data_IF_645632037159
#
_entry.id   IF_645632037159
#
_cell.length_a   1.000
_cell.length_b   1.000
_cell.length_c   1.000
_cell.angle_alpha   90.00
_cell.angle_beta   90.00
_cell.angle_gamma   90.00
#
_symmetry.space_group_name_H-M   'P 1'
#
loop_
_entity.id
_entity.type
_entity.pdbx_description
1 polymer ?
#
# COMPACT_ATOMS: atom_id res chain seq x y z
N UNK A 1 6.11 27.12 8.43
CA UNK A 1 5.32 25.96 8.99
C UNK A 1 6.06 24.96 7.54
N UNK A 2 6.27 23.43 7.96
CA UNK A 2 6.41 22.77 7.58
C UNK A 2 5.35 22.59 6.40
N UNK A 3 5.33 22.20 4.84
CA UNK A 3 4.85 21.95 3.78
C UNK A 3 4.32 20.33 4.13
N UNK A 4 3.24 20.51 3.55
CA UNK A 4 2.21 19.62 4.22
C UNK A 4 2.37 18.41 2.98
N UNK A 5 3.38 16.80 3.15
CA UNK A 5 3.39 15.85 2.05
C UNK A 5 1.76 15.69 1.30
N UNK A 6 1.82 15.57 0.01
CA UNK A 6 1.18 14.67 -0.82
C UNK A 6 0.59 13.86 -0.34
N UNK A 7 0.95 12.94 0.10
CA UNK A 7 0.87 11.24 0.34
C UNK A 7 1.76 10.78 0.35
N UNK A 8 1.02 9.19 0.17
CA UNK A 8 2.23 8.32 -0.16
C UNK A 8 2.74 7.91 -1.57
N UNK A 9 4.02 8.10 -1.32
CA UNK A 9 4.73 8.06 -3.20
C UNK A 9 4.69 6.46 -3.43
N UNK A 10 5.33 6.08 -2.42
CA UNK A 10 5.58 4.24 -2.88
C UNK A 10 5.94 3.59 -1.81
N UNK A 11 5.43 2.31 -1.76
CA UNK A 11 5.97 1.42 -0.80
C UNK A 11 6.68 0.50 -1.30
N UNK A 12 7.46 0.15 0.04
CA UNK A 12 8.68 -0.32 -0.85
C UNK A 12 8.69 -1.62 0.39
N UNK A 13 8.96 -3.28 -0.67
CA UNK A 13 8.41 -4.35 0.28
C UNK A 13 9.47 -5.52 -0.13
N UNK A 14 9.77 -6.38 0.70
CA UNK A 14 10.90 -7.55 0.34
C UNK A 14 9.97 -9.01 0.40
N UNK A 15 10.51 -8.81 -1.14
CA UNK A 15 10.35 -10.65 -1.64
C UNK A 15 11.01 -11.62 -1.68
N UNK A 16 10.60 -12.78 -2.23
CA UNK A 16 11.46 -14.11 -2.22
C UNK A 16 11.66 -13.72 -3.91
N UNK A 17 11.74 -15.04 -4.60
CA UNK A 17 12.46 -15.40 -6.29
C UNK A 17 11.39 -14.08 -6.89
N UNK A 18 12.16 -13.03 -7.34
CA UNK A 18 11.70 -11.96 -8.48
C UNK A 18 10.69 -12.78 -9.55
N UNK A 19 10.96 -13.58 -10.05
CA UNK A 19 9.79 -14.29 -10.75
C UNK A 19 8.55 -14.92 -10.16
N UNK A 20 8.45 -15.26 -9.57
CA UNK A 20 6.98 -15.15 -8.83
C UNK A 20 6.57 -14.47 -8.13
N UNK A 21 7.10 -13.19 -7.79
CA UNK A 21 7.17 -11.66 -7.55
C UNK A 21 5.83 -10.95 -8.97
N UNK A 22 6.62 -11.29 -9.80
CA UNK A 22 6.58 -10.57 -11.11
C UNK A 22 5.08 -11.23 -11.95
N UNK A 23 4.70 -12.75 -11.62
CA UNK A 23 3.83 -13.75 -12.13
C UNK A 23 2.78 -13.18 -11.09
N UNK A 24 3.09 -12.60 -9.78
CA UNK A 24 1.82 -12.34 -8.90
C UNK A 24 1.50 -11.05 -9.14
N UNK A 25 2.25 -9.67 -9.26
CA UNK A 25 1.71 -8.36 -9.28
C UNK A 25 1.43 -8.40 -10.90
N UNK A 26 2.17 -8.43 -11.83
CA UNK A 26 2.13 -8.46 -13.06
C UNK A 26 0.64 -9.11 -13.53
N UNK A 27 1.31 -10.18 -13.30
CA UNK A 27 0.05 -11.55 -13.77
C UNK A 27 -1.54 -11.25 -12.90
N UNK A 28 -1.22 -12.05 -11.80
CA UNK A 28 -2.40 -11.87 -10.90
C UNK A 28 -3.45 -10.72 -10.64
N UNK A 29 -2.28 -9.89 -10.19
CA UNK A 29 -2.48 -8.22 -9.86
C UNK A 29 -2.90 -7.34 -10.84
N UNK A 30 -2.34 -7.43 -12.32
CA UNK A 30 -2.10 -6.65 -13.44
C UNK A 30 -1.77 -5.71 -13.33
N UNK A 31 -0.66 -4.98 -12.57
CA UNK A 31 -0.12 -3.79 -12.61
C UNK A 31 0.84 -3.53 -13.26
N UNK A 32 1.11 -2.48 -14.24
CA UNK A 32 2.41 -2.57 -15.14
C UNK A 32 3.72 -2.89 -14.78
N UNK A 33 4.67 -3.55 -14.96
CA UNK A 33 5.97 -3.31 -14.49
C UNK A 33 6.30 -1.96 -15.13
N UNK A 34 6.67 -1.28 -14.26
CA UNK A 34 7.67 0.45 -14.95
C UNK A 34 8.55 0.34 -15.27
N UNK A 35 9.05 -0.67 -13.99
CA UNK A 35 10.64 -0.19 -14.04
C UNK A 35 11.60 -1.47 -13.54
N UNK A 36 11.86 -1.87 -14.18
CA UNK A 36 13.08 -2.64 -13.45
C UNK A 36 14.30 -2.17 -13.29
N UNK A 37 15.13 -1.63 -12.27
CA UNK A 37 16.19 -1.55 -11.77
C UNK A 37 17.31 -2.06 -11.09
N UNK A 38 18.56 -1.79 -10.66
CA UNK A 38 18.94 -2.29 -9.56
C UNK A 38 19.17 -1.71 -8.45
N UNK A 39 19.35 -2.57 -6.97
CA UNK A 39 19.03 -1.79 -5.92
C UNK A 39 20.45 -0.71 -5.49
N UNK A 40 20.39 0.25 -5.01
CA UNK A 40 21.39 1.32 -4.79
C UNK A 40 22.31 1.36 -3.99
N UNK A 41 21.48 0.61 -2.98
CA UNK A 41 22.53 0.06 -1.80
C UNK A 41 23.08 -1.15 -2.17
N UNK A 42 22.41 -2.58 -2.74
CA UNK A 42 22.81 -3.73 -3.33
C UNK A 42 23.37 -4.06 -5.04
N UNK A 43 23.90 -3.65 -5.30
CA UNK A 43 23.64 -3.03 -6.73
C UNK A 43 23.57 -4.72 -7.54
N UNK A 44 23.73 -5.97 -6.90
CA UNK A 44 23.29 -7.47 -7.08
C UNK A 44 22.10 -7.88 -7.52
N UNK A 45 21.13 -6.93 -6.53
CA UNK A 45 19.76 -7.27 -6.22
C UNK A 45 18.81 -6.56 -7.30
N UNK A 46 17.56 -6.90 -8.05
CA UNK A 46 16.81 -6.39 -8.90
C UNK A 46 16.16 -5.19 -7.87
N UNK A 47 15.54 -4.14 -8.16
CA UNK A 47 14.82 -3.13 -7.92
C UNK A 47 13.06 -3.35 -8.73
N UNK A 48 11.84 -4.40 -8.31
CA UNK A 48 10.98 -4.05 -9.19
C UNK A 48 9.75 -3.17 -8.95
N UNK A 49 9.45 -2.11 -9.98
CA UNK A 49 8.27 -1.25 -9.45
C UNK A 49 7.35 -1.69 -10.38
N UNK A 50 6.08 -2.16 -9.52
CA UNK A 50 4.26 -1.75 -10.05
C UNK A 50 3.89 -1.10 -9.95
N UNK A 51 3.17 -0.34 -11.15
CA UNK A 51 2.56 1.02 -11.10
C UNK A 51 1.08 0.43 -11.93
N UNK A 52 0.12 2.16 -11.65
CA UNK A 52 -0.12 2.00 -13.03
C UNK A 52 0.81 2.17 -14.51
N UNK A 53 -0.61 2.48 -15.80
CA UNK A 53 0.20 2.36 -17.08
C UNK A 53 1.62 3.76 -16.95
N UNK A 54 1.25 4.78 -16.23
CA UNK A 54 2.26 5.74 -15.97
C UNK A 54 3.16 5.57 -15.35
N UNK A 55 3.14 5.00 -14.82
CA UNK A 55 4.26 5.32 -13.33
C UNK A 55 4.25 6.44 -12.24
N UNK A 56 2.63 6.81 -12.02
CA UNK A 56 2.65 7.98 -11.33
C UNK A 56 2.76 7.45 -9.91
N UNK A 57 3.31 8.75 -8.93
CA UNK A 57 2.82 8.64 -7.85
C UNK A 57 2.32 8.40 -7.16
N UNK A 58 1.63 7.00 -5.87
CA UNK A 58 1.14 7.18 -4.98
C UNK A 58 0.45 5.78 -5.69
N UNK A 59 1.15 5.25 -7.27
CA UNK A 59 0.26 3.64 -7.32
C UNK A 59 1.61 3.17 -7.41
N UNK A 60 2.82 3.62 -6.75
CA UNK A 60 3.81 2.38 -7.31
C UNK A 60 4.31 1.44 -5.41
N UNK A 61 4.05 0.30 -5.94
CA UNK A 61 4.32 -0.60 -5.02
C UNK A 61 5.70 -1.28 -5.43
N UNK A 62 6.70 -1.42 -4.46
CA UNK A 62 7.93 -1.67 -5.48
C UNK A 62 8.54 -2.91 -4.45
N UNK A 63 9.54 -3.86 -4.74
CA UNK A 63 9.96 -4.90 -4.62
C UNK A 63 11.70 -5.08 -4.58
N UNK A 64 12.57 -5.79 -3.55
CA UNK A 64 13.47 -5.47 -3.27
C UNK A 64 13.59 -7.36 -3.30
N UNK A 65 13.65 -8.56 -4.40
CA UNK A 65 13.76 -9.51 -4.37
C UNK A 65 15.02 -10.67 -3.39
N UNK A 66 14.91 -10.38 -2.17
CA UNK A 66 16.09 -11.00 -1.25
C UNK A 66 15.78 -12.18 -0.71
N UNK A 67 16.03 -13.14 -2.05
CA UNK A 67 15.64 -14.38 -1.82
C UNK A 67 16.76 -14.88 -0.75
N UNK A 68 17.33 -14.70 -0.02
CA UNK A 68 18.28 -15.07 1.01
C UNK A 68 17.84 -14.99 2.19
N UNK A 69 17.49 -13.96 2.36
CA UNK A 69 16.48 -13.10 3.46
C UNK A 69 15.49 -14.71 4.12
N UNK A 70 15.53 -14.29 5.90
CA UNK A 70 14.61 -15.49 6.27
C UNK A 70 12.94 -14.47 5.98
N UNK A 71 11.59 -15.46 6.77
CA UNK A 71 10.84 -14.56 6.63
C UNK A 71 10.44 -13.66 7.39
N UNK A 72 9.90 -12.76 7.05
CA UNK A 72 9.77 -11.58 8.09
C UNK A 72 8.52 -12.03 8.93
N UNK A 73 8.35 -11.40 9.77
CA UNK A 73 7.59 -11.49 11.58
C UNK A 73 6.83 -10.35 11.67
N UNK A 74 5.58 -10.14 11.49
CA UNK A 74 4.46 -8.54 11.57
C UNK A 74 4.40 -9.23 13.06
N UNK A 75 4.74 -7.58 13.23
CA UNK A 75 4.39 -7.07 14.56
C UNK A 75 4.35 -5.55 14.59
N UNK A 76 4.65 -4.96 16.11
CA UNK A 76 4.57 -3.34 16.40
C UNK A 76 6.25 -3.22 15.57
N UNK A 77 6.19 -1.53 15.26
CA UNK A 77 6.88 -1.42 14.50
C UNK A 77 7.25 -1.28 13.22
N UNK A 78 6.30 -1.93 12.64
CA UNK A 78 5.85 -2.34 11.02
C UNK A 78 4.51 -1.75 9.99
N UNK A 79 4.94 -1.38 9.27
CA UNK A 79 3.54 -1.39 8.41
C UNK A 79 3.59 -2.84 7.64
N UNK A 80 2.22 -3.51 8.34
CA UNK A 80 1.57 -5.18 8.64
C UNK A 80 0.83 -5.33 7.61
N UNK A 81 0.55 -4.49 6.78
CA UNK A 81 -0.64 -4.65 5.55
C UNK A 81 -0.88 -3.24 4.64
N UNK A 82 -0.38 -3.43 3.35
CA UNK A 82 -0.74 -2.91 2.41
C UNK A 82 -2.18 -2.94 1.54
N UNK A 83 -3.01 -1.98 1.42
CA UNK A 83 -4.13 -1.73 0.96
C UNK A 83 -4.26 -1.07 -0.72
N UNK A 84 -4.68 -1.67 -1.59
CA UNK A 84 -4.58 -1.64 -2.95
C UNK A 84 -6.03 -1.14 -3.13
N UNK A 85 -6.54 0.28 -3.50
CA UNK A 85 -7.80 0.29 -4.16
C UNK A 85 -8.17 -0.51 -5.36
N UNK A 86 -9.47 -0.32 -5.78
CA UNK A 86 -10.42 -0.49 -6.93
C UNK A 86 -11.77 -0.49 -7.24
N UNK A 87 -12.62 -0.09 -8.09
CA UNK A 87 -13.63 0.45 -7.84
C UNK A 87 -14.56 -0.31 -7.33
N UNK A 88 -15.58 0.17 -7.20
CA UNK A 88 -16.79 0.03 -6.06
C UNK A 88 -17.76 -1.13 -7.14
N UNK A 89 -17.98 -2.65 -6.74
CA UNK A 89 -18.57 -3.73 -6.92
C UNK A 89 -17.42 -4.57 -7.41
N UNK A 90 -15.96 -4.80 -7.83
CA UNK A 90 -15.45 -4.91 -7.91
C UNK A 90 -14.51 -6.42 -7.31
N UNK A 91 -15.46 -6.58 -5.76
CA UNK A 91 -14.21 -7.55 -4.84
C UNK A 91 -14.79 -8.86 -5.46
N UNK A 92 -16.32 -8.83 -5.90
CA UNK A 92 -16.47 -10.57 -6.47
C UNK A 92 -15.56 -10.96 -7.35
N UNK A 93 -15.35 -9.69 -8.43
CA UNK A 93 -14.45 -10.16 -9.53
C UNK A 93 -13.07 -10.54 -8.82
N UNK A 94 -12.72 -9.88 -8.12
CA UNK A 94 -11.35 -10.04 -7.44
C UNK A 94 -11.20 -11.66 -6.67
N UNK A 95 -12.26 -11.68 -5.64
CA UNK A 95 -12.52 -12.96 -4.84
C UNK A 95 -12.11 -13.95 -5.87
N UNK A 96 -13.05 -14.27 -7.04
CA UNK A 96 -12.79 -15.15 -8.05
C UNK A 96 -11.35 -15.52 -8.92
N UNK A 97 -10.99 -14.51 -9.44
CA UNK A 97 -9.48 -14.29 -10.02
C UNK A 97 -8.69 -14.35 -8.99
N UNK A 98 -8.70 -13.94 -8.02
CA UNK A 98 -7.44 -14.85 -6.88
C UNK A 98 -7.73 -16.01 -6.31
N UNK A 99 -8.86 -16.51 -6.57
CA UNK A 99 -9.13 -17.92 -6.70
C UNK A 99 -8.44 -18.40 -7.39
N UNK A 100 -8.40 -18.19 -8.92
CA UNK A 100 -8.48 -19.18 -10.12
C UNK A 100 -6.61 -19.16 -10.19
N UNK A 101 -6.02 -18.58 -9.31
CA UNK A 101 -4.61 -18.21 -9.32
C UNK A 101 -4.35 -19.15 -7.93
N UNK A 102 -5.11 -19.35 -7.50
CA UNK A 102 -4.69 -20.25 -6.35
C UNK A 102 -4.21 -19.36 -5.10
N UNK A 103 -4.75 -18.71 -4.91
CA UNK A 103 -5.04 -17.43 -3.61
C UNK A 103 -6.49 -17.42 -3.15
N UNK A 104 -6.05 -17.43 -1.21
CA UNK A 104 -7.35 -17.64 -0.98
C UNK A 104 -7.38 -16.30 0.02
N UNK A 105 -8.35 -15.95 -0.49
CA UNK A 105 -8.65 -14.54 0.13
C UNK A 105 -9.79 -14.63 1.44
N UNK A 106 -9.68 -14.17 2.13
CA UNK A 106 -10.47 -14.23 3.77
C UNK A 106 -11.80 -13.70 3.51
N UNK A 107 -12.38 -13.70 4.43
CA UNK A 107 -13.72 -12.97 3.87
C UNK A 107 -13.98 -11.16 3.72
N UNK A 108 -14.82 -10.88 3.05
CA UNK A 108 -15.13 -9.55 2.64
C UNK A 108 -15.37 -9.09 4.13
N UNK A 109 -14.73 -8.05 4.25
CA UNK A 109 -15.02 -7.16 5.63
C UNK A 109 -15.20 -5.74 5.33
N UNK A 110 -16.00 -4.89 6.35
CA UNK A 110 -15.89 -3.71 6.12
C UNK A 110 -15.12 -2.47 6.88
N UNK A 111 -14.00 -1.46 6.35
CA UNK A 111 -13.47 -0.79 7.16
C UNK A 111 -13.54 0.66 6.69
N UNK A 112 -13.83 1.23 8.21
CA UNK A 112 -14.31 2.74 7.98
C UNK A 112 -15.48 3.16 6.56
N UNK A 113 -16.30 2.19 6.73
CA UNK A 113 -17.30 2.43 5.21
C UNK A 113 -17.30 1.68 4.71
N UNK A 114 -16.02 1.30 3.62
CA UNK A 114 -15.66 0.59 2.37
C UNK A 114 -15.69 -0.89 2.75
N UNK A 115 -15.42 -1.46 1.74
CA UNK A 115 -15.58 -2.90 1.95
C UNK A 115 -14.29 -3.07 0.97
N UNK A 116 -13.75 -4.15 2.02
CA UNK A 116 -12.45 -5.06 2.11
C UNK A 116 -11.97 -6.38 1.50
N UNK A 117 -11.26 -6.82 0.75
CA UNK A 117 -11.41 -8.07 0.90
C UNK A 117 -9.43 -8.20 1.45
N UNK A 118 -9.20 -8.86 2.09
CA UNK A 118 -7.92 -8.98 2.85
C UNK A 118 -7.74 -10.89 2.04
N UNK A 119 -5.71 -10.27 1.82
CA UNK A 119 -5.30 -12.01 1.14
C UNK A 119 -3.36 -11.45 1.29
N UNK A 120 -3.09 -12.67 0.54
CA UNK A 120 -1.47 -12.54 1.08
C UNK A 120 -0.94 -12.94 -0.30
N UNK A 121 0.11 -11.95 -0.46
CA UNK A 121 0.68 -12.62 -1.47
C UNK A 121 1.67 -14.48 -1.83
N UNK A 122 2.45 -14.60 -2.50
CA UNK A 122 3.10 -15.87 -2.31
C UNK A 122 4.22 -16.11 -1.25
N UNK A 123 4.65 -14.21 -1.05
CA UNK A 123 5.65 -14.48 -0.09
C UNK A 123 5.30 -14.10 1.29
N UNK A 124 3.85 -13.93 1.69
CA UNK A 124 3.48 -14.11 2.62
C UNK A 124 3.01 -11.96 3.03
N UNK A 125 3.48 -11.40 2.19
CA UNK A 125 3.16 -10.08 2.37
C UNK A 125 1.66 -9.88 2.32
N UNK A 126 1.10 -9.34 3.32
CA UNK A 126 -0.44 -8.95 3.70
C UNK A 126 -0.74 -7.64 2.97
N UNK A 127 -1.60 -7.64 1.94
CA UNK A 127 -2.57 -7.36 1.24
C UNK A 127 -4.14 -7.10 1.88
N UNK A 128 -4.62 -6.00 0.91
CA UNK A 128 -6.13 -6.06 0.76
C UNK A 128 -6.73 -5.28 -0.42
N UNK A 129 -7.72 -5.68 -1.28
CA UNK A 129 -8.57 -4.84 -2.38
C UNK A 129 -9.75 -4.15 -1.73
N UNK A 130 -9.08 -2.73 -1.39
CA UNK A 130 -10.63 -1.79 -0.80
C UNK A 130 -11.22 -1.36 -1.62
N UNK A 131 -12.58 -1.20 -1.61
CA UNK A 131 -13.73 -0.26 -2.97
C UNK A 131 -13.69 0.88 -2.49
N UNK A 132 -12.97 1.43 -3.64
CA UNK A 132 -13.48 3.12 -3.32
C UNK A 132 -14.01 3.51 -4.60
N UNK A 133 -14.62 4.96 -4.53
CA UNK A 133 -15.39 5.64 -5.89
C UNK A 133 -14.30 6.02 -7.19
N UNK A 134 -14.42 6.33 -8.21
CA UNK A 134 -13.97 6.49 -8.93
C UNK A 134 -12.93 7.52 -8.73
N UNK A 135 -11.95 7.04 -9.05
CA UNK A 135 -10.36 7.94 -8.86
C UNK A 135 -9.33 7.90 -9.95
N UNK A 136 -8.76 8.89 -10.60
CA UNK A 136 -8.19 8.86 -11.71
C UNK A 136 -6.93 8.39 -11.84
N UNK A 137 -7.32 6.94 -12.52
CA UNK A 137 -5.77 6.16 -13.06
C UNK A 137 -5.75 6.05 -14.43
N UNK A 138 -4.46 5.89 -14.42
CA UNK A 138 -3.86 5.75 -16.14
C UNK A 138 -4.50 4.12 -16.27
N UNK A 139 -4.76 3.53 -16.61
CA UNK A 139 -5.61 2.34 -17.11
C UNK A 139 -4.48 1.57 -18.06
N UNK A 140 -4.36 0.16 -18.16
CA UNK A 140 -3.05 -0.50 -18.22
C UNK A 140 -4.02 -1.43 -19.34
N UNK A 141 -4.57 -0.82 -20.59
CA UNK A 141 -5.42 -1.52 -21.48
C UNK A 141 -4.67 -3.17 -21.88
N UNK A 142 -3.66 -3.17 -22.19
CA UNK A 142 -2.86 -4.17 -22.64
C UNK A 142 -2.60 -5.62 -21.39
N UNK A 143 -3.17 -4.80 -20.28
CA UNK A 143 -3.20 -5.74 -18.74
C UNK A 143 -4.05 -6.78 -18.74
N UNK A 144 -3.82 -8.05 -18.22
CA UNK A 144 -4.96 -9.41 -18.02
C UNK A 144 -5.83 -8.82 -17.09
N UNK A 145 -6.45 -7.60 -16.59
CA UNK A 145 -7.48 -7.11 -15.71
C UNK A 145 -7.90 -6.26 -16.68
N UNK A 146 -9.56 -6.33 -16.33
CA UNK A 146 -10.16 -5.35 -17.53
C UNK A 146 -10.03 -4.45 -16.62
N UNK A 147 -10.23 -3.20 -17.70
CA UNK A 147 -9.93 -1.55 -17.20
C UNK A 147 -10.99 -1.56 -16.07
N UNK A 148 -12.17 -1.90 -16.10
CA UNK A 148 -12.82 -1.55 -14.63
C UNK A 148 -13.03 -2.25 -13.49
N UNK A 149 -12.20 -3.38 -13.88
CA UNK A 149 -11.54 -3.93 -12.19
C UNK A 149 -10.35 -3.92 -12.07
N UNK A 150 -8.89 -3.38 -12.29
CA UNK A 150 -7.79 -3.10 -12.47
C UNK A 150 -7.31 -2.10 -10.88
N UNK A 151 -6.85 -2.43 -10.44
CA UNK A 151 -6.06 -1.63 -9.01
C UNK A 151 -6.10 -0.05 -9.63
N UNK A 152 -6.27 0.81 -9.19
CA UNK A 152 -6.42 2.19 -9.17
C UNK A 152 -5.08 2.78 -8.35
N UNK A 153 -4.47 2.18 -7.59
CA UNK A 153 -3.76 2.55 -7.03
C UNK A 153 -3.46 2.10 -5.74
N UNK A 154 -2.24 2.84 -4.79
CA UNK A 154 -2.40 2.27 -3.03
C UNK A 154 -3.17 3.22 -2.49
N UNK A 155 -4.17 2.52 -1.52
CA UNK A 155 -5.18 3.18 -0.71
C UNK A 155 -5.00 3.36 0.65
N UNK A 156 -4.46 2.06 1.37
CA UNK A 156 -3.57 2.90 3.02
C UNK A 156 -2.54 2.27 3.62
N UNK A 157 -1.54 2.22 4.00
CA UNK A 157 -0.56 1.94 4.41
C UNK A 157 -1.16 1.41 6.32
N UNK A 158 -0.92 0.30 6.51
CA UNK A 158 -1.51 0.02 7.70
C UNK A 158 -0.23 -0.62 9.09
N UNK A 159 -0.05 0.70 10.28
CA UNK A 159 1.24 0.34 10.79
C UNK A 159 0.22 -0.53 12.51
N UNK A 160 1.41 -1.10 13.20
CA UNK A 160 1.42 -1.70 14.31
C UNK A 160 1.97 -0.71 14.96
N UNK A 161 1.69 -0.15 16.17
CA UNK A 161 2.81 0.37 16.97
C UNK A 161 2.65 -0.03 18.62
N UNK A 162 3.48 -0.05 18.91
CA UNK A 162 3.38 -0.22 20.65
C UNK A 162 2.86 0.79 21.58
N UNK A 163 2.97 2.20 20.96
CA UNK A 163 2.46 3.65 21.75
C UNK A 163 2.10 4.20 20.19
N UNK A 164 0.30 4.78 20.27
CA UNK A 164 -0.05 5.66 19.00
C UNK A 164 0.35 7.27 18.92
N UNK A 165 0.82 8.03 20.20
CA UNK A 165 1.12 9.37 20.36
C UNK A 165 2.43 9.59 19.31
N UNK A 166 3.09 8.96 19.75
CA UNK A 166 5.19 9.10 18.70
C UNK A 166 4.84 9.07 16.92
N UNK A 167 3.73 8.27 16.48
CA UNK A 167 3.48 8.09 15.25
C UNK A 167 2.62 8.90 15.14
N UNK A 168 1.91 9.31 15.43
CA UNK A 168 0.91 10.26 15.05
C UNK A 168 0.82 11.69 15.28
N UNK A 169 2.33 12.03 16.02
CA UNK A 169 2.53 13.53 16.06
C UNK A 169 3.59 13.58 15.19
N UNK A 170 4.14 12.06 14.31
CA UNK A 170 5.16 12.48 13.25
C UNK A 170 3.92 12.34 12.00
N UNK A 171 2.71 11.92 11.74
CA UNK A 171 1.75 12.17 10.82
C UNK A 171 1.44 13.65 11.03
N UNK A 172 0.93 14.31 12.04
CA UNK A 172 0.07 15.29 12.60
C UNK A 172 1.22 16.77 12.39
N UNK A 173 2.09 16.54 13.04
CA UNK A 173 2.63 17.72 13.25
C UNK A 173 4.42 17.88 12.34
N UNK A 174 4.79 16.68 11.75
CA UNK A 174 5.49 16.51 10.87
C UNK A 174 5.17 16.66 9.46
N UNK A 175 4.26 15.23 8.87
CA UNK A 175 4.39 15.14 7.59
C UNK A 175 2.66 15.89 7.53
N UNK A 176 2.41 16.77 8.14
CA UNK A 176 1.12 17.26 7.80
C UNK A 176 -0.79 16.62 7.48
N UNK A 177 -0.72 15.52 7.69
CA UNK A 177 -1.70 14.61 7.77
C UNK A 177 -2.81 14.84 8.79
N UNK A 178 -4.19 14.63 8.20
CA UNK A 178 -5.24 15.03 9.56
C UNK A 178 -5.47 13.88 10.26
N UNK A 179 -6.14 13.45 11.14
CA UNK A 179 -7.15 12.87 12.14
C UNK A 179 -8.06 12.75 11.05
N UNK A 180 -8.46 11.37 10.45
CA UNK A 180 -10.03 11.04 10.01
C UNK A 180 -10.94 10.86 10.98
N UNK A 181 -10.89 9.92 11.56
CA UNK A 181 -11.75 8.60 11.97
C UNK A 181 -11.28 7.78 12.40
N UNK A 182 -12.02 6.89 13.42
CA UNK A 182 -11.13 5.42 14.38
C UNK A 182 -12.29 4.83 13.96
N UNK A 183 -11.76 2.96 13.90
CA UNK A 183 -12.55 2.23 13.55
C UNK A 183 -12.37 1.10 13.97
N UNK A 184 -12.91 -0.13 14.82
CA UNK A 184 -11.93 -1.52 14.89
C UNK A 184 -10.53 -1.19 15.85
N UNK A 185 -10.44 -0.13 16.44
CA UNK A 185 -9.24 0.30 16.69
C UNK A 185 -8.10 0.52 16.35
N UNK A 186 -8.41 0.94 14.95
CA UNK A 186 -7.39 1.62 13.75
C UNK A 186 -7.75 2.58 13.99
N UNK A 187 -6.65 4.31 14.11
CA UNK A 187 -6.62 5.20 14.13
C UNK A 187 -6.27 5.63 12.79
N UNK A 188 -7.14 6.52 11.62
CA UNK A 188 -6.82 6.88 10.35
C UNK A 188 -6.09 8.12 10.19
N UNK A 189 -5.32 8.27 9.38
CA UNK A 189 -4.85 9.57 9.27
C UNK A 189 -5.09 9.80 7.77
N UNK A 190 -5.17 11.15 7.20
CA UNK A 190 -5.28 11.48 5.94
C UNK A 190 -4.54 12.56 5.40
N UNK A 191 -3.83 12.38 4.38
CA UNK A 191 -2.87 13.33 3.84
C UNK A 191 -3.57 14.28 3.31
N UNK A 192 -3.21 15.72 3.91
CA UNK A 192 -4.42 16.54 3.72
C UNK A 192 -4.73 17.62 2.94
N UNK A 193 -6.07 17.43 1.75
CA UNK A 193 -6.18 18.25 0.88
C UNK A 193 -6.95 19.73 1.20
N UNK A 194 -6.98 20.24 1.31
CA UNK A 194 -7.98 21.47 1.70
C UNK A 194 -9.45 21.43 2.19
N UNK A 195 -9.98 22.14 3.17
CA UNK A 195 -11.52 21.41 4.06
C UNK A 195 -12.28 21.34 2.67
N UNK A 196 -12.97 19.93 3.05
CA UNK A 196 -13.73 19.57 2.47
C UNK A 196 -13.48 18.20 1.40
N UNK A 197 -12.52 17.63 1.78
CA UNK A 197 -11.79 16.30 1.24
C UNK A 197 -11.39 15.77 2.37
N UNK A 198 -12.08 14.64 1.81
CA UNK A 198 -11.66 12.96 2.73
C UNK A 198 -12.65 12.61 3.38
N UNK A 199 -13.86 13.14 2.70
CA UNK A 199 -15.66 12.60 3.38
C UNK A 199 -15.51 11.04 3.43
N UNK A 200 -16.44 10.05 3.45
CA UNK A 200 -16.88 8.46 3.41
C UNK A 200 -17.30 8.83 1.82
N UNK A 201 -16.84 9.81 0.56
CA UNK A 201 -17.50 9.43 -0.82
C UNK A 201 -16.50 10.07 -1.33
N UNK A 202 -15.86 10.50 -0.80
CA UNK A 202 -14.61 11.45 -1.77
C UNK A 202 -13.37 10.07 -1.69
N UNK A 203 -13.33 9.87 -3.15
CA UNK A 203 -12.43 8.99 -3.84
C UNK A 203 -11.00 9.11 -3.53
N UNK A 204 -10.29 9.73 -2.48
CA UNK A 204 -9.48 10.30 -2.64
C UNK A 204 -8.00 10.56 -3.64
N UNK A 205 -6.82 10.85 -3.68
CA UNK A 205 -6.40 10.44 -4.39
C UNK A 205 -5.14 8.85 -4.08
N UNK A 206 -4.41 8.56 -5.01
CA UNK A 206 -3.27 7.48 -4.96
C UNK A 206 -2.90 7.65 -3.52
N UNK A 207 -2.74 6.84 -2.15
CA UNK A 207 -1.49 6.78 -1.48
C UNK A 207 -2.12 7.65 0.09
N UNK A 208 -3.14 8.37 0.23
CA UNK A 208 -3.34 9.72 0.91
C UNK A 208 -3.83 9.20 2.63
N UNK A 209 -4.12 7.36 2.61
CA UNK A 209 -4.28 7.27 3.95
C UNK A 209 -3.36 6.01 4.78
N UNK A 210 -3.23 6.45 6.05
CA UNK A 210 -2.28 5.59 6.85
C UNK A 210 -3.24 5.63 7.98
N UNK A 211 -3.65 4.36 8.16
CA UNK A 211 -4.00 3.42 9.53
C UNK A 211 -3.20 3.22 10.63
N UNK A 212 -3.36 3.66 11.88
CA UNK A 212 -2.20 3.25 12.77
C UNK A 212 -3.38 2.60 14.04
N UNK A 213 -2.65 1.22 14.39
CA UNK A 213 -2.91 0.50 15.51
C UNK A 213 -2.08 0.35 16.88
N UNK A 214 -2.69 1.08 18.02
CA UNK A 214 -1.86 0.61 18.75
C UNK A 214 -2.02 -0.86 19.08
N UNK A 215 -0.63 -1.11 19.58
CA UNK A 215 -0.93 -2.81 20.59
C UNK A 215 0.23 -2.70 21.34
N UNK A 216 -0.29 -2.43 22.31
CA UNK A 216 0.91 -2.19 23.68
C UNK A 216 1.57 -3.49 24.00
N UNK A 217 0.86 -5.01 23.80
CA UNK A 217 1.57 -6.28 24.12
C UNK A 217 2.35 -6.82 22.88
N UNK A 218 2.41 -5.73 21.90
CA UNK A 218 2.92 -6.84 20.54
C UNK A 218 3.98 -7.13 20.30
N UNK A 219 4.53 -8.26 19.83
CA UNK A 219 6.24 -8.53 19.35
C UNK A 219 6.01 -7.54 18.96
N UNK A 220 7.81 -7.60 18.79
CA UNK A 220 8.50 -6.58 18.05
C UNK A 220 7.98 -7.28 16.49
N UNK A 221 7.77 -6.55 15.35
CA UNK A 221 8.46 -6.44 13.79
C UNK A 221 9.49 -6.77 13.50
N UNK A 222 9.91 -8.09 12.68
CA UNK A 222 11.21 -8.38 12.28
C UNK A 222 11.19 -8.08 10.27
N UNK A 223 11.99 -7.59 9.86
CA UNK A 223 12.20 -7.58 8.49
C UNK A 223 12.34 -8.56 7.97
N UNK A 224 11.92 -8.96 6.54
CA UNK A 224 12.58 -10.22 6.04
C UNK A 224 10.85 -10.15 4.73
N UNK A 225 11.36 -11.59 4.29
CA UNK A 225 10.73 -12.17 2.87
C UNK A 225 9.02 -11.75 3.70
N UNK A 226 8.22 -11.10 2.55
CA UNK A 226 7.01 -10.31 2.79
C UNK A 226 6.32 -9.80 4.03
N UNK A 227 7.48 -8.80 4.03
CA UNK A 227 7.38 -7.53 4.93
C UNK A 227 7.83 -6.30 4.04
N UNK A 228 6.88 -4.97 4.75
CA UNK A 228 7.25 -3.96 4.07
C UNK A 228 8.34 -3.57 4.90
N UNK A 229 9.53 -2.57 4.00
CA UNK A 229 10.72 -2.07 4.21
C UNK A 229 10.42 -0.83 4.60
N UNK A 230 10.43 -0.25 3.90
CA UNK A 230 9.88 1.60 4.09
C UNK A 230 8.12 1.84 3.44
N UNK A 231 7.96 3.04 4.13
CA UNK A 231 6.81 4.18 2.99
C UNK A 231 7.56 5.55 2.63
N UNK A 232 7.44 5.91 1.11
CA UNK A 232 8.12 7.08 1.08
C UNK A 232 6.54 7.81 1.06
N UNK A 233 7.11 9.10 0.80
CA UNK A 233 6.35 10.31 0.59
C UNK A 233 6.41 11.48 -0.18
N UNK A 234 5.21 11.84 -0.68
CA UNK A 234 5.26 13.45 -1.86
C UNK A 234 5.48 14.27 -1.26
N UNK A 235 6.80 14.56 -1.66
CA UNK A 235 7.49 16.49 -1.72
C UNK A 235 7.03 16.96 -2.85
N UNK A 236 6.50 17.94 -2.40
CA UNK A 236 6.54 19.32 -3.66
C UNK A 236 7.46 19.04 -4.48
N UNK A 237 8.94 19.41 -4.26
CA UNK A 237 10.07 19.54 -4.86
C UNK A 237 11.00 18.68 -4.40
N UNK A 238 12.22 18.60 -4.51
CA UNK A 238 13.59 18.25 -4.43
C UNK A 238 14.48 18.81 -2.91
N UNK A 239 14.09 20.48 -3.13
CA UNK A 239 14.20 20.97 -1.62
C UNK A 239 13.70 20.62 -0.56
N UNK A 240 12.59 19.65 -0.53
CA UNK A 240 11.78 19.28 0.57
C UNK A 240 12.61 18.14 0.79
N UNK A 241 13.13 17.18 -0.17
CA UNK A 241 13.79 15.88 -0.08
C UNK A 241 14.78 15.89 0.95
N UNK A 242 15.06 16.85 1.13
CA UNK A 242 16.25 16.67 2.19
C UNK A 242 16.27 17.51 3.63
N UNK A 243 14.91 17.97 4.13
CA UNK A 243 15.20 18.80 4.97
C UNK A 243 14.05 17.81 6.21
#
# INVERSE_FOLDING_TARGET
MTEAVGGIHHITCIAGPPQENLDFYAGVLGLRLVKRSVNQDDPGTYHLFYADAEGRPGTDLTFFPWTQMAPGRKGVGLAVEVALAVVEGSLAFWAERLGRYGVTPGGPETRFGQKALPFSDPHGLELALVEVGDRPVAPWEEGPVPVEHQVRGLHCARLWERELAPTERLLTEVLGFRPVGRDGGWHRFGAGRAEGAGGSGDPGLSGEIVDVREVPGGRRGMWGVGSVHHIAWRVADDAHELS
#
